data_IF_180552682756
#
_entry.id   IF_180552682756
#
_cell.length_a   1.000
_cell.length_b   1.000
_cell.length_c   1.000
_cell.angle_alpha   90.00
_cell.angle_beta   90.00
_cell.angle_gamma   90.00
#
_symmetry.space_group_name_H-M   'P 1'
#
loop_
_entity.id
_entity.type
_entity.pdbx_description
1 polymer ?
#
# COMPACT_ATOMS: atom_id res chain seq x y z
N UNK A 1 -24.21 -13.54 -11.04
CA UNK A 1 -24.63 -12.40 -10.76
C UNK A 1 -23.96 -11.35 -10.23
N UNK A 2 -23.65 -11.47 -8.70
CA UNK A 2 -22.65 -10.76 -7.51
C UNK A 2 -21.37 -11.01 -8.22
N UNK A 3 -21.04 -12.50 -8.65
CA UNK A 3 -19.20 -12.75 -9.30
C UNK A 3 -19.21 -12.78 -10.73
N UNK A 4 -19.78 -12.65 -11.83
CA UNK A 4 -19.99 -11.97 -12.85
C UNK A 4 -20.13 -10.05 -12.70
N UNK A 5 -21.12 -9.39 -11.75
CA UNK A 5 -20.44 -8.26 -11.96
C UNK A 5 -19.00 -7.65 -11.00
N UNK A 6 -18.20 -8.54 -10.23
CA UNK A 6 -16.88 -8.29 -9.73
C UNK A 6 -15.77 -8.14 -11.08
N UNK A 7 -16.02 -9.58 -11.62
CA UNK A 7 -14.81 -10.00 -13.03
C UNK A 7 -15.16 -8.76 -13.80
N UNK A 8 -16.48 -8.18 -14.03
CA UNK A 8 -16.86 -7.23 -15.02
C UNK A 8 -16.03 -5.87 -14.46
N UNK A 9 -16.48 -5.27 -13.31
CA UNK A 9 -15.55 -4.30 -12.40
C UNK A 9 -14.21 -4.23 -12.53
N UNK A 10 -14.04 -5.55 -12.52
CA UNK A 10 -12.24 -5.46 -12.75
C UNK A 10 -11.47 -5.52 -13.62
N UNK A 11 -11.91 -6.27 -15.00
CA UNK A 11 -11.85 -5.62 -16.26
C UNK A 11 -11.99 -4.42 -17.11
N UNK A 12 -13.00 -3.53 -16.25
CA UNK A 12 -13.43 -2.03 -16.56
C UNK A 12 -12.39 -1.58 -15.75
N UNK A 13 -11.81 -1.62 -14.65
CA UNK A 13 -11.21 -0.86 -13.63
C UNK A 13 -10.21 -0.94 -14.28
N UNK A 14 -9.31 -2.01 -14.98
CA UNK A 14 -8.20 -2.23 -15.94
C UNK A 14 -8.25 -1.71 -17.33
N UNK A 15 -9.26 -1.47 -17.83
CA UNK A 15 -9.39 -1.16 -19.52
C UNK A 15 -9.58 0.94 -18.87
N UNK A 16 -10.08 1.22 -17.87
CA UNK A 16 -9.87 2.85 -17.75
C UNK A 16 -8.50 2.87 -16.97
N UNK A 17 -7.47 2.53 -16.38
CA UNK A 17 -6.53 2.33 -16.01
C UNK A 17 -5.67 2.53 -17.65
N UNK A 18 -5.90 1.65 -18.07
CA UNK A 18 -4.98 1.55 -19.52
C UNK A 18 -5.15 2.93 -20.01
N UNK A 19 -6.76 2.92 -20.23
CA UNK A 19 -6.85 4.28 -20.96
C UNK A 19 -6.29 5.43 -20.96
N UNK A 20 -6.47 5.85 -18.88
CA UNK A 20 -5.79 6.99 -18.57
C UNK A 20 -4.29 7.26 -18.76
N UNK A 21 -3.24 5.90 -18.52
CA UNK A 21 -2.36 5.92 -18.66
C UNK A 21 -1.52 4.19 -19.25
N UNK A 22 -1.56 4.29 -20.92
CA UNK A 22 -0.92 3.14 -20.71
C UNK A 22 0.39 2.66 -20.23
N UNK A 23 1.05 3.56 -19.13
CA UNK A 23 2.39 2.98 -18.95
C UNK A 23 1.62 1.80 -17.73
N UNK A 24 0.57 1.76 -16.57
CA UNK A 24 -0.33 1.15 -16.21
C UNK A 24 -0.65 -0.40 -16.72
N UNK A 25 0.06 -0.39 -17.95
CA UNK A 25 -0.37 -2.07 -17.90
C UNK A 25 0.13 -2.70 -16.90
N UNK A 26 1.34 -2.74 -15.97
CA UNK A 26 2.21 -3.48 -15.82
C UNK A 26 1.16 -3.88 -14.38
N UNK A 27 0.47 -3.04 -13.76
CA UNK A 27 -0.65 -3.26 -13.09
C UNK A 27 -1.63 -4.38 -13.09
N UNK A 28 -1.70 -4.54 -14.56
CA UNK A 28 -2.91 -5.39 -15.10
C UNK A 28 -2.10 -6.71 -15.12
N UNK A 29 -0.90 -6.59 -15.73
CA UNK A 29 0.21 -7.82 -15.63
C UNK A 29 0.31 -8.61 -14.44
N UNK A 30 0.37 -7.48 -13.52
CA UNK A 30 0.93 -7.96 -12.21
C UNK A 30 -0.01 -8.91 -11.32
N UNK A 31 -1.49 -7.98 -11.73
CA UNK A 31 -2.81 -8.40 -10.74
C UNK A 31 -3.59 -9.82 -11.61
N UNK A 32 -3.15 -9.79 -13.02
CA UNK A 32 -3.19 -11.46 -13.86
C UNK A 32 -2.17 -12.27 -13.09
N UNK A 33 -1.08 -11.65 -13.30
CA UNK A 33 -0.04 -12.93 -12.34
C UNK A 33 -0.77 -13.53 -10.82
N UNK A 34 -1.03 -12.03 -10.01
CA UNK A 34 -1.31 -12.92 -8.87
C UNK A 34 -2.47 -13.60 -8.87
N UNK A 35 -3.06 -13.49 -9.74
CA UNK A 35 -4.55 -14.68 -9.99
C UNK A 35 -4.14 -16.10 -10.48
N UNK A 36 -3.54 -15.73 -11.31
CA UNK A 36 -2.81 -17.11 -11.55
C UNK A 36 -2.17 -18.00 -10.51
N UNK A 37 -1.29 -17.28 -9.65
CA UNK A 37 -0.97 -17.88 -9.08
C UNK A 37 -1.76 -18.27 -7.79
N UNK A 38 -2.58 -17.62 -7.33
CA UNK A 38 -3.78 -17.60 -6.64
C UNK A 38 -4.51 -19.27 -6.70
N UNK A 39 -4.87 -19.28 -8.42
CA UNK A 39 -5.91 -19.84 -9.01
C UNK A 39 -5.78 -21.20 -9.41
N UNK A 40 -4.17 -21.32 -10.14
CA UNK A 40 -3.65 -22.36 -10.68
C UNK A 40 -2.65 -22.68 -10.20
N UNK A 41 -2.02 -22.38 -9.75
CA UNK A 41 0.09 -22.90 -9.18
C UNK A 41 -0.26 -23.14 -7.95
N UNK A 42 -1.02 -22.30 -6.93
CA UNK A 42 -1.45 -22.72 -5.53
C UNK A 42 -1.67 -24.43 -5.42
N UNK A 43 -2.78 -24.25 -6.30
CA UNK A 43 -3.49 -25.35 -5.68
C UNK A 43 -3.01 -27.07 -6.44
N UNK A 44 -2.31 -26.74 -7.78
CA UNK A 44 -2.06 -27.51 -8.28
C UNK A 44 -0.72 -28.07 -6.88
N UNK A 45 0.38 -27.11 -7.20
CA UNK A 45 1.50 -27.27 -5.71
C UNK A 45 0.79 -27.55 -4.27
N UNK A 46 -0.07 -27.31 -3.62
CA UNK A 46 -0.14 -28.20 -2.95
C UNK A 46 -1.49 -29.18 -2.59
N UNK A 47 -1.56 -29.82 -3.84
CA UNK A 47 -2.58 -31.01 -3.96
C UNK A 47 -2.01 -32.12 -2.90
N UNK A 48 -0.76 -32.27 -2.95
CA UNK A 48 -0.16 -33.95 -2.14
C UNK A 48 0.79 -33.33 -0.62
N UNK A 49 0.15 -32.17 -0.21
CA UNK A 49 -0.02 -31.96 1.27
C UNK A 49 -1.31 -32.64 2.02
N UNK A 50 -1.04 -33.03 3.14
CA UNK A 50 -2.22 -34.09 3.41
C UNK A 50 -3.14 -32.99 4.03
N UNK A 51 -2.17 -32.24 5.11
CA UNK A 51 -2.83 -31.01 5.89
C UNK A 51 -3.30 -30.42 5.23
N UNK A 52 -3.45 -29.97 3.77
CA UNK A 52 -4.04 -28.83 2.95
C UNK A 52 -5.12 -29.59 2.51
N UNK A 53 -4.77 -30.56 2.54
CA UNK A 53 -6.27 -31.83 1.65
C UNK A 53 -7.02 -31.73 2.30
N UNK A 54 -6.66 -32.02 3.77
CA UNK A 54 -7.58 -31.82 5.11
C UNK A 54 -8.93 -30.32 5.52
N UNK A 55 -7.81 -29.46 4.96
CA UNK A 55 -8.76 -28.61 5.11
C UNK A 55 -9.97 -28.08 5.15
N UNK A 56 -10.93 -27.86 5.18
CA UNK A 56 -12.05 -26.99 4.42
C UNK A 56 -12.22 -26.19 3.85
N UNK A 57 -12.87 -26.07 2.82
CA UNK A 57 -12.72 -25.32 1.46
C UNK A 57 -12.81 -24.11 1.87
N UNK A 58 -13.18 -23.28 2.59
CA UNK A 58 -12.81 -21.86 2.93
C UNK A 58 -11.15 -21.51 4.07
N UNK A 59 -11.10 -23.02 4.22
CA UNK A 59 -10.08 -23.02 4.87
C UNK A 59 -8.93 -22.99 3.83
N UNK A 60 -9.17 -23.56 3.19
CA UNK A 60 -8.25 -23.80 1.59
C UNK A 60 -8.04 -22.34 0.87
N UNK A 61 -9.09 -21.81 0.64
CA UNK A 61 -8.96 -20.18 0.17
C UNK A 61 -8.65 -19.35 1.14
N UNK A 62 -8.51 -18.95 1.66
CA UNK A 62 -8.03 -18.49 3.38
C UNK A 62 -6.62 -18.49 3.20
N UNK A 63 -6.03 -19.91 3.17
CA UNK A 63 -4.47 -20.04 3.35
C UNK A 63 -3.93 -20.26 2.07
N UNK A 64 -4.50 -20.52 0.75
CA UNK A 64 -3.52 -20.09 -0.23
C UNK A 64 -3.93 -18.60 -0.77
N UNK A 65 -4.97 -17.76 -0.53
CA UNK A 65 -4.55 -16.09 -0.18
C UNK A 65 -3.55 -16.14 0.71
N UNK A 66 -3.50 -16.09 1.61
CA UNK A 66 -2.46 -16.01 2.80
C UNK A 66 -0.95 -16.33 2.06
N UNK A 67 -0.83 -17.01 1.05
CA UNK A 67 0.54 -17.54 0.91
C UNK A 67 0.35 -16.30 -0.33
N UNK A 68 -0.68 -16.33 -1.43
CA UNK A 68 -0.27 -15.37 -2.32
C UNK A 68 0.03 -13.35 -1.36
N UNK A 69 -0.26 -13.32 -0.44
CA UNK A 69 -0.20 -11.95 0.40
C UNK A 69 1.59 -12.14 1.10
N UNK A 70 1.69 -13.52 1.27
CA UNK A 70 3.25 -13.47 1.60
C UNK A 70 4.74 -13.21 0.34
N UNK A 71 3.84 -13.84 -0.79
CA UNK A 71 4.03 -13.93 -2.19
C UNK A 71 4.55 -12.25 -2.26
N UNK A 72 3.67 -11.86 -2.12
CA UNK A 72 3.90 -9.94 -2.80
C UNK A 72 4.43 -8.76 -1.45
N UNK A 73 4.28 -9.74 -0.18
CA UNK A 73 5.03 -9.04 1.11
C UNK A 73 6.48 -9.39 0.59
N UNK A 74 6.95 -10.55 0.40
CA UNK A 74 8.64 -10.56 -0.24
C UNK A 74 9.16 -9.91 -1.37
N UNK A 75 8.46 -10.10 -2.28
CA UNK A 75 8.53 -8.87 -3.71
C UNK A 75 8.33 -7.70 -3.03
N UNK A 76 7.65 -7.02 -2.78
CA UNK A 76 7.15 -5.73 -2.52
C UNK A 76 9.07 -5.42 -1.60
N UNK A 77 8.61 -6.15 -0.69
CA UNK A 77 10.10 -5.37 0.16
C UNK A 77 11.82 -5.76 -0.49
N UNK A 78 11.90 -6.41 -1.90
CA UNK A 78 12.56 -6.82 -2.37
C UNK A 78 13.08 -5.46 -3.50
N UNK A 79 11.76 -5.47 -4.31
CA UNK A 79 11.31 -4.19 -4.57
C UNK A 79 12.02 -3.08 -4.51
N UNK A 80 11.43 -3.02 -2.80
CA UNK A 80 11.68 -1.76 -2.72
C UNK A 80 13.21 -1.20 -1.95
N UNK A 81 13.92 -2.47 -1.26
CA UNK A 81 15.26 -2.48 -1.52
C UNK A 81 15.99 -1.77 -2.21
N UNK A 82 15.85 -2.74 -3.79
CA UNK A 82 16.28 -2.38 -4.97
C UNK A 82 16.27 -1.14 -5.37
N UNK A 83 14.74 -0.14 -5.00
CA UNK A 83 14.75 0.92 -5.25
C UNK A 83 15.19 2.08 -4.53
N UNK A 84 15.07 1.64 -3.09
CA UNK A 84 16.51 2.29 -2.33
C UNK A 84 17.94 2.30 -2.62
N UNK A 85 18.63 1.12 -2.87
CA UNK A 85 19.85 0.94 -3.42
C UNK A 85 20.17 1.49 -4.56
N UNK A 86 19.11 1.44 -5.98
CA UNK A 86 19.30 2.27 -6.93
C UNK A 86 19.12 3.89 -6.83
N UNK A 87 18.38 4.48 -6.03
CA UNK A 87 18.30 5.82 -5.52
C UNK A 87 19.75 6.39 -5.11
N UNK A 88 20.65 7.39 -6.20
CA UNK A 88 21.68 7.46 -6.13
C UNK A 88 22.18 8.28 -4.83
N UNK A 89 21.08 8.61 -3.84
CA UNK A 89 21.32 8.88 -2.07
C UNK A 89 20.15 8.91 -1.46
N UNK A 90 20.79 8.52 -0.21
CA UNK A 90 19.59 8.55 0.89
C UNK A 90 18.91 10.15 0.97
N UNK A 91 19.29 10.76 0.48
CA UNK A 91 18.96 12.24 0.35
C UNK A 91 18.33 13.11 -0.89
N UNK A 92 17.89 11.88 -1.53
CA UNK A 92 17.39 11.55 -2.96
C UNK A 92 16.11 12.84 -2.70
N UNK A 93 15.46 13.37 -3.86
CA UNK A 93 14.58 13.60 -4.01
C UNK A 93 13.32 12.91 -4.18
N UNK A 94 12.76 11.86 -3.55
CA UNK A 94 11.81 10.63 -2.74
C UNK A 94 10.19 11.82 -4.02
N UNK A 95 10.21 12.72 -3.18
CA UNK A 95 8.74 14.09 -3.30
C UNK A 95 8.87 13.88 -5.11
N UNK A 96 9.67 14.56 -5.55
CA UNK A 96 9.74 15.17 -6.84
C UNK A 96 10.43 13.99 -8.08
N UNK A 97 10.96 12.94 -8.09
CA UNK A 97 11.08 12.51 -8.84
C UNK A 97 10.70 10.95 -8.81
N UNK A 98 10.02 10.00 -9.21
CA UNK A 98 9.44 8.68 -9.26
C UNK A 98 11.16 8.18 -10.08
N UNK A 99 11.93 6.80 -9.47
CA UNK A 99 12.48 6.15 -10.70
C UNK A 99 11.70 4.74 -10.51
N UNK A 100 12.49 4.16 -12.09
CA UNK A 100 11.59 2.92 -12.38
C UNK A 100 11.33 1.98 -11.78
N UNK A 101 12.06 1.71 -10.11
CA UNK A 101 12.07 0.73 -9.56
C UNK A 101 10.88 1.14 -8.87
N UNK A 102 10.73 2.25 -8.42
CA UNK A 102 9.62 2.76 -7.51
C UNK A 102 8.50 2.98 -8.12
N UNK A 103 8.52 3.11 -9.33
CA UNK A 103 7.39 3.12 -10.20
C UNK A 103 6.83 1.32 -10.58
N UNK A 104 7.81 0.84 -10.13
CA UNK A 104 7.87 -0.68 -10.86
C UNK A 104 6.83 -1.31 -9.46
N UNK A 105 7.44 -1.16 -8.10
CA UNK A 105 7.04 -1.50 -6.76
C UNK A 105 5.87 -1.16 -6.78
N UNK A 106 5.60 0.27 -7.00
CA UNK A 106 3.88 0.14 -6.53
C UNK A 106 3.23 0.00 -7.36
N UNK A 107 3.51 -0.24 -9.14
CA UNK A 107 2.25 -1.09 -9.79
C UNK A 107 2.24 -2.53 -9.75
N UNK A 108 3.21 -3.24 -9.28
CA UNK A 108 3.32 -4.36 -9.16
C UNK A 108 2.35 -4.91 -7.50
N UNK A 109 2.51 -3.70 -6.13
CA UNK A 109 2.09 -3.84 -5.47
C UNK A 109 0.23 -3.08 -5.59
N UNK A 110 0.18 -2.41 -6.54
CA UNK A 110 -1.41 -2.30 -6.73
C UNK A 110 -1.97 -2.97 -7.70
N UNK A 111 -1.44 -3.67 -8.82
CA UNK A 111 -1.85 -4.79 -9.43
C UNK A 111 -2.30 -6.16 -7.99
N UNK A 112 -1.08 -6.15 -7.03
CA UNK A 112 -1.49 -7.05 -6.44
C UNK A 112 -3.04 -7.00 -5.30
N UNK A 113 -3.41 -5.99 -4.71
CA UNK A 113 -3.81 -5.50 -3.97
C UNK A 113 -5.51 -5.06 -4.90
N UNK A 114 -5.43 -5.14 -6.23
CA UNK A 114 -6.46 -5.10 -6.74
C UNK A 114 -6.99 -6.50 -6.80
N UNK A 115 -6.25 -7.53 -7.21
CA UNK A 115 -6.54 -8.83 -7.53
C UNK A 115 -6.97 -9.27 -6.28
N UNK A 116 -6.51 -9.44 -4.86
CA UNK A 116 -6.83 -9.52 -3.51
C UNK A 116 -8.12 -8.77 -2.83
N UNK A 117 -8.27 -7.51 -3.35
CA UNK A 117 -9.77 -7.28 -3.13
C UNK A 117 -10.61 -7.60 -3.51
N UNK A 118 -10.56 -8.16 -4.51
CA UNK A 118 -11.43 -9.38 -5.67
C UNK A 118 -11.66 -10.47 -4.79
N UNK A 119 -10.62 -11.56 -4.90
CA UNK A 119 -10.31 -12.47 -4.24
C UNK A 119 -10.97 -12.29 -2.96
N UNK A 120 -10.72 -11.35 -2.02
CA UNK A 120 -11.74 -11.07 -0.80
C UNK A 120 -13.62 -11.57 -0.71
N UNK A 121 -13.25 -10.62 -1.48
CA UNK A 121 -15.28 -10.10 -2.18
C UNK A 121 -15.62 -11.46 -2.71
N UNK A 122 -14.99 -11.68 -3.97
CA UNK A 122 -15.78 -13.22 -4.85
C UNK A 122 -15.17 -14.36 -3.27
N UNK A 123 -14.76 -14.67 -2.52
CA UNK A 123 -14.98 -16.03 -2.13
C UNK A 123 -15.22 -15.51 -0.02
N UNK A 124 -15.72 -14.44 -0.11
CA UNK A 124 -16.36 -13.90 1.38
C UNK A 124 -15.26 -13.88 2.08
N UNK A 125 -14.07 -13.71 2.06
CA UNK A 125 -13.20 -14.13 2.74
C UNK A 125 -12.88 -12.67 4.03
N UNK A 126 -13.60 -11.75 3.44
CA UNK A 126 -13.54 -10.79 4.75
C UNK A 126 -14.71 -11.08 5.73
N UNK A 127 -15.69 -11.88 6.04
CA UNK A 127 -16.24 -12.46 7.02
C UNK A 127 -15.86 -12.31 8.01
N UNK A 128 -14.82 -12.42 8.90
CA UNK A 128 -14.23 -12.89 9.62
C UNK A 128 -13.94 -11.21 10.20
N UNK A 129 -12.79 -10.56 9.17
CA UNK A 129 -12.28 -9.12 9.17
C UNK A 129 -12.60 -8.01 8.19
N UNK A 130 -14.05 -7.46 8.33
CA UNK A 130 -14.55 -6.45 7.61
C UNK A 130 -13.47 -5.54 7.58
N UNK A 131 -13.05 -4.63 7.75
CA UNK A 131 -11.94 -4.11 8.18
C UNK A 131 -10.99 -4.45 6.55
N UNK A 132 -10.49 -5.36 6.72
CA UNK A 132 -9.51 -5.70 5.62
C UNK A 132 -10.20 -4.96 4.19
N UNK A 133 -11.29 -4.77 3.81
CA UNK A 133 -11.97 -4.09 2.50
C UNK A 133 -11.75 -3.07 2.62
N UNK A 134 -12.25 -2.59 3.62
CA UNK A 134 -11.85 -0.87 3.52
C UNK A 134 -10.16 -0.46 3.74
N UNK A 135 -9.33 -1.53 4.48
CA UNK A 135 -8.03 -1.49 3.89
C UNK A 135 -7.56 -1.45 2.56
N UNK A 136 -7.91 -2.20 2.01
CA UNK A 136 -7.72 -2.38 0.53
C UNK A 136 -8.00 -1.71 -0.34
N UNK A 137 -9.11 -0.89 -0.24
CA UNK A 137 -9.81 0.44 -0.49
C UNK A 137 -9.22 1.76 -1.25
N UNK A 138 -8.85 2.08 0.25
CA UNK A 138 -7.61 3.05 0.83
C UNK A 138 -6.37 2.95 0.46
N UNK A 139 -5.90 1.84 0.31
CA UNK A 139 -4.59 1.48 -0.38
C UNK A 139 -4.37 1.53 -2.00
N UNK A 140 -5.72 0.63 -2.76
CA UNK A 140 -5.91 1.04 -4.10
C UNK A 140 -5.99 2.59 -4.65
N UNK A 141 -6.82 3.04 -4.00
CA UNK A 141 -6.99 4.56 -4.11
C UNK A 141 -5.95 5.22 -3.93
N UNK A 142 -5.01 5.66 -2.80
CA UNK A 142 -3.42 5.94 -2.63
C UNK A 142 -2.80 5.65 -3.59
N UNK A 143 -2.74 3.94 -3.72
CA UNK A 143 -1.37 3.69 -4.95
C UNK A 143 -1.48 4.04 -6.38
N UNK A 144 -3.23 4.30 -6.80
CA UNK A 144 -3.42 4.57 -8.30
C UNK A 144 -3.45 6.14 -8.40
N UNK A 145 -3.62 6.76 -7.14
CA UNK A 145 -3.23 8.61 -7.55
C UNK A 145 -1.79 8.43 -7.38
N UNK A 146 -1.11 7.99 -6.58
CA UNK A 146 0.35 8.20 -6.36
C UNK A 146 0.77 7.55 -8.38
N UNK A 147 -0.17 6.59 -9.32
CA UNK A 147 1.03 6.43 -10.18
C UNK A 147 0.35 7.45 -11.46
N UNK A 148 -1.20 7.74 -10.94
CA UNK A 148 -1.90 8.65 -12.16
C UNK A 148 -1.59 9.99 -11.37
N UNK A 149 -0.90 10.57 -12.41
CA UNK A 149 -0.42 12.18 -12.32
C UNK A 149 -1.77 13.13 -12.04
N UNK A 150 -2.91 12.82 -12.36
CA UNK A 150 -3.69 13.52 -12.66
C UNK A 150 -4.26 14.71 -10.93
N UNK A 151 -3.75 16.01 -11.41
CA UNK A 151 -4.27 16.94 -10.80
C UNK A 151 -6.39 16.99 -10.61
N UNK A 152 -6.43 16.43 -10.18
CA UNK A 152 -8.26 16.63 -9.82
C UNK A 152 -8.72 16.65 -8.81
N UNK A 153 -9.71 16.94 -8.59
CA UNK A 153 -10.65 17.17 -7.11
C UNK A 153 -10.14 16.10 -6.54
N UNK A 154 -10.57 14.70 -7.37
CA UNK A 154 -10.09 13.65 -6.49
C UNK A 154 -8.79 13.57 -5.86
N UNK A 155 -7.75 14.29 -6.07
CA UNK A 155 -6.56 14.31 -5.51
C UNK A 155 -6.33 15.09 -4.39
N UNK A 156 -7.68 16.28 -4.42
CA UNK A 156 -7.65 16.88 -3.14
C UNK A 156 -8.32 15.91 -2.04
N UNK A 157 -9.28 15.43 -2.50
CA UNK A 157 -10.08 14.36 -1.16
C UNK A 157 -8.76 13.45 -0.84
N UNK A 158 -8.29 12.97 -1.76
CA UNK A 158 -7.12 11.86 -1.05
C UNK A 158 -6.05 12.75 -0.30
N UNK A 159 -5.54 13.66 -0.57
CA UNK A 159 -5.13 14.55 0.19
C UNK A 159 -5.49 14.67 2.05
N UNK A 160 -6.68 15.35 1.80
CA UNK A 160 -7.56 15.53 2.72
C UNK A 160 -7.91 14.01 3.36
N UNK A 161 -8.19 12.69 3.12
CA UNK A 161 -7.94 11.34 3.75
C UNK A 161 -6.97 11.09 4.52
N UNK A 162 -6.17 11.31 3.38
CA UNK A 162 -4.35 10.83 4.14
C UNK A 162 -4.08 11.41 5.31
N UNK A 163 -4.28 12.99 5.37
CA UNK A 163 -4.14 13.69 6.31
C UNK A 163 -4.76 13.31 7.50
N UNK A 164 -6.50 13.10 7.65
CA UNK A 164 -6.91 12.54 8.54
C UNK A 164 -6.83 11.13 9.00
N UNK A 165 -6.18 10.02 7.81
CA UNK A 165 -5.64 9.15 8.37
C UNK A 165 -4.10 9.15 8.98
N UNK A 166 -3.69 9.88 8.79
CA UNK A 166 -2.48 10.56 9.68
C UNK A 166 -2.26 10.75 10.49
N UNK A 167 -3.25 11.43 11.03
CA UNK A 167 -3.70 11.90 12.34
C UNK A 167 -4.17 11.27 12.96
N UNK A 168 -5.47 10.05 12.90
CA UNK A 168 -5.88 9.43 13.41
C UNK A 168 -5.29 8.11 13.96
N UNK A 169 -4.68 7.34 12.90
CA UNK A 169 -3.92 6.33 12.81
C UNK A 169 -2.36 6.02 13.30
N UNK A 170 -1.95 7.30 13.14
CA UNK A 170 -0.43 7.35 13.71
C UNK A 170 -0.05 8.62 14.86
N UNK A 171 -0.78 9.45 14.39
CA UNK A 171 -0.56 10.73 15.75
C UNK A 171 -0.90 10.74 16.95
N UNK A 172 -2.22 10.16 16.95
CA UNK A 172 -3.13 10.13 18.06
C UNK A 172 -2.70 9.01 18.76
N UNK A 173 -3.18 7.65 17.90
CA UNK A 173 -2.62 6.18 19.17
C UNK A 173 -1.03 6.46 19.81
N UNK A 174 -0.04 6.76 18.88
CA UNK A 174 1.07 6.45 18.96
C UNK A 174 1.57 7.59 20.22
N UNK A 175 0.84 9.06 20.39
CA UNK A 175 0.95 10.00 21.58
C UNK A 175 0.46 8.97 22.89
N UNK A 176 -0.85 8.61 22.23
CA UNK A 176 -1.42 8.31 24.11
C UNK A 176 -0.81 6.85 24.12
N UNK A 177 0.07 5.93 23.35
CA UNK A 177 0.60 4.80 23.77
C UNK A 177 1.96 4.97 24.73
N UNK A 178 2.68 6.24 23.86
CA UNK A 178 4.13 6.65 24.53
C UNK A 178 3.53 7.62 25.68
N UNK A 179 2.41 7.88 25.75
CA UNK A 179 2.22 8.86 27.25
C UNK A 179 1.86 7.73 28.14
N UNK A 180 1.07 6.61 27.84
CA UNK A 180 0.77 5.14 29.13
C UNK A 180 1.64 4.60 29.26
N UNK A 181 2.40 4.44 28.04
CA UNK A 181 3.89 3.48 28.46
C UNK A 181 5.24 4.63 29.61
N UNK A 182 5.02 5.66 29.15
CA UNK A 182 5.30 6.85 30.80
C UNK A 182 4.91 6.46 31.52
N UNK A 183 3.69 6.65 31.65
CA UNK A 183 3.25 6.58 33.37
C UNK A 183 2.66 4.84 33.96
N UNK A 184 2.77 4.29 33.09
CA UNK A 184 3.25 2.74 33.26
C UNK A 184 4.52 2.24 33.81
N UNK A 185 5.32 3.22 33.55
CA UNK A 185 7.11 2.76 34.23
C UNK A 185 7.06 1.95 35.34
N UNK A 186 6.55 1.95 35.92
CA UNK A 186 6.78 1.59 37.56
C UNK A 186 6.00 0.18 37.68
N UNK A 187 5.14 -0.06 36.59
CA UNK A 187 4.80 -1.79 36.29
C UNK A 187 5.31 -2.13 35.78
N UNK A 188 6.71 -1.89 35.01
CA UNK A 188 7.62 -3.08 35.14
C UNK A 188 8.47 -3.44 35.44
N UNK A 189 8.16 -5.04 35.56
CA UNK A 189 9.13 -5.56 36.47
C UNK A 189 10.42 -5.49 36.48
N UNK A 190 10.95 -5.60 34.98
CA UNK A 190 12.46 -4.90 34.33
C UNK A 190 12.58 -3.61 34.07
N UNK A 191 13.37 -3.19 34.31
CA UNK A 191 13.55 -1.63 34.23
C UNK A 191 14.02 -1.93 32.27
N UNK A 192 14.25 -2.65 31.87
CA UNK A 192 15.21 -2.62 30.90
C UNK A 192 14.34 -2.63 29.26
N UNK A 193 12.89 -3.83 30.31
CA UNK A 193 11.64 -3.63 29.21
C UNK A 193 10.97 -2.71 28.87
N UNK A 194 10.71 -1.85 30.09
CA UNK A 194 10.61 -0.32 29.82
C UNK A 194 11.16 0.31 29.02
N UNK A 195 12.74 0.20 29.16
CA UNK A 195 13.43 1.30 28.56
C UNK A 195 13.44 0.85 26.74
N UNK A 196 13.34 -0.45 26.57
CA UNK A 196 12.99 -1.13 25.06
C UNK A 196 11.28 -0.45 24.77
N UNK A 197 11.11 -0.35 25.14
CA UNK A 197 9.31 -0.63 25.17
C UNK A 197 9.17 1.13 24.99
N UNK A 198 9.49 1.72 25.69
CA UNK A 198 9.46 3.69 25.62
C UNK A 198 10.42 3.89 24.40
N UNK A 199 11.71 3.46 24.53
CA UNK A 199 12.45 3.90 23.48
C UNK A 199 12.18 3.30 21.95
N UNK A 200 11.12 2.47 21.51
CA UNK A 200 10.39 2.11 20.44
C UNK A 200 9.58 3.22 20.18
N UNK A 201 8.46 2.97 21.17
CA UNK A 201 7.60 4.42 20.89
C UNK A 201 8.03 5.73 20.84
N UNK A 202 9.31 6.22 21.38
CA UNK A 202 9.87 7.12 20.95
C UNK A 202 10.29 6.99 19.39
N UNK A 203 11.20 5.99 19.35
CA UNK A 203 11.62 6.27 17.83
C UNK A 203 10.58 5.99 16.57
N UNK A 204 9.39 5.62 16.70
CA UNK A 204 8.58 5.49 16.08
C UNK A 204 7.87 6.89 16.09
N UNK A 205 7.72 7.52 17.06
CA UNK A 205 7.22 8.69 16.79
C UNK A 205 8.02 10.10 16.03
N UNK A 206 9.53 9.96 16.61
CA UNK A 206 10.41 10.60 15.36
C UNK A 206 10.44 10.11 14.01
N UNK A 207 10.09 9.14 13.49
CA UNK A 207 9.93 8.93 12.23
C UNK A 207 8.46 9.30 11.72
N UNK A 208 7.25 9.08 12.48
CA UNK A 208 6.37 9.78 12.05
C UNK A 208 6.23 11.12 11.56
N UNK A 209 6.99 11.91 12.71
CA UNK A 209 7.53 13.47 12.66
C UNK A 209 8.39 13.37 11.07
N UNK A 210 9.45 12.96 11.03
CA UNK A 210 10.29 13.01 9.83
C UNK A 210 9.28 12.43 8.79
N UNK A 211 8.31 11.71 8.48
CA UNK A 211 7.28 11.16 7.50
C UNK A 211 6.32 12.58 7.43
N UNK A 212 5.87 13.33 8.89
CA UNK A 212 4.63 14.62 8.61
C UNK A 212 5.63 15.55 7.89
N UNK A 213 6.90 15.89 7.66
CA UNK A 213 7.84 16.74 6.94
C UNK A 213 7.87 16.50 5.48
N UNK A 214 8.20 15.43 5.41
CA UNK A 214 7.93 14.77 3.97
C UNK A 214 6.36 14.53 2.92
N UNK A 215 5.68 14.59 3.77
CA UNK A 215 3.64 14.16 3.28
C UNK A 215 3.59 16.17 3.24
N UNK A 216 4.18 16.88 4.39
CA UNK A 216 3.81 18.02 4.02
C UNK A 216 4.68 18.77 2.58
N UNK A 217 5.56 18.28 2.49
CA UNK A 217 6.28 18.99 1.00
C UNK A 217 5.81 18.58 -0.41
N UNK A 218 5.50 17.17 0.22
CA UNK A 218 4.79 16.64 -1.17
C UNK A 218 3.39 17.30 -1.45
N UNK A 219 2.54 17.26 -0.62
CA UNK A 219 1.47 18.18 -0.13
C UNK A 219 1.81 19.77 -0.67
N UNK A 220 2.56 20.73 0.01
CA UNK A 220 3.10 21.93 -1.02
C UNK A 220 3.07 22.05 -2.20
N UNK A 221 4.01 20.61 -2.73
CA UNK A 221 4.47 20.49 -4.17
C UNK A 221 3.09 20.51 -5.41
N UNK A 222 1.98 19.48 -4.43
CA UNK A 222 1.15 19.07 -5.79
C UNK A 222 0.02 20.15 -5.65
N UNK A 223 -0.01 20.94 -5.00
CA UNK A 223 -0.91 22.32 -4.78
C UNK A 223 -0.11 24.25 -5.41
N UNK A 224 0.99 23.68 -5.84
CA UNK A 224 2.03 25.05 -6.39
C UNK A 224 1.35 25.26 -7.72
N UNK A 225 1.29 26.13 -7.85
CA UNK A 225 0.81 26.82 -9.07
C UNK A 225 2.23 26.36 -9.75
N UNK A 226 1.41 26.33 -11.09
CA UNK A 226 2.11 25.93 -12.46
C UNK A 226 3.28 26.88 -12.79
N UNK A 227 4.40 26.81 -12.83
CA UNK A 227 6.02 27.25 -13.13
C UNK A 227 5.62 28.15 -14.42
N UNK A 228 5.04 29.33 -14.67
CA UNK A 228 4.56 29.72 -15.77
C UNK A 228 5.89 30.01 -16.71
N UNK A 229 5.98 29.63 -17.61
CA UNK A 229 7.34 29.55 -18.59
C UNK A 229 7.66 30.92 -19.56
N UNK A 230 7.20 32.10 -18.54
CA UNK A 230 6.79 33.09 -18.93
C UNK A 230 8.18 33.97 -18.62
N UNK A 231 9.11 33.28 -18.35
CA UNK A 231 10.53 33.73 -18.31
C UNK A 231 11.40 33.41 -19.61
N UNK A 232 11.27 32.35 -20.07
CA UNK A 232 11.95 31.72 -21.18
C UNK A 232 11.51 32.29 -22.21
N UNK A 233 10.14 33.45 -22.87
CA UNK A 233 9.72 34.24 -23.70
C UNK A 233 10.65 35.37 -23.74
N UNK A 234 11.31 35.61 -22.94
CA UNK A 234 12.52 36.94 -22.25
C UNK A 234 13.58 37.01 -22.77
N UNK A 235 14.15 35.77 -22.96
CA UNK A 235 15.80 35.43 -23.14
C UNK A 235 16.10 34.97 -24.38
N UNK A 236 15.16 34.62 -25.64
CA UNK A 236 15.12 34.63 -26.95
C UNK A 236 14.84 35.48 -27.53
#
# INVERSE_FOLDING_TARGET
MLTEALVVTWINMCAIMLYLDPQLWIVVISSLAFATIRVLILPIGLANFKTFAAMSTFGKLLFSNTLVSMLHSMLSSLLSIIALLSSHSLNGNYVNSATIEEFLATSVSTGYFAHDLWDYVHNGLYVKSPGIILHHVVVLICYTSALTKTQSQLLRWVWCMQWITFIVARVIPHTIVTFLTYQSRDFFHQQLHFVIAFGGMVFINLLNLKLFYDVRKAWLKDFAPPVTSSLLAKAL
#
